data_IF_399594980888
#
_entry.id   IF_399594980888
#
_cell.length_a   1.000
_cell.length_b   1.000
_cell.length_c   1.000
_cell.angle_alpha   90.00
_cell.angle_beta   90.00
_cell.angle_gamma   90.00
#
_symmetry.space_group_name_H-M   'P 1'
#
loop_
_entity.id
_entity.type
_entity.pdbx_description
1 polymer ?
#
# COMPACT_ATOMS: atom_id res chain seq x y z
N UNK A 1 33.46 0.68 -6.21
CA UNK A 1 32.92 0.75 -4.46
C UNK A 1 32.18 1.72 -4.50
N UNK A 2 31.71 3.07 -5.21
CA UNK A 2 30.82 3.48 -5.11
C UNK A 2 28.92 3.34 -5.34
N UNK A 3 29.24 2.12 -6.43
CA UNK A 3 27.80 1.55 -6.80
C UNK A 3 27.67 0.36 -6.47
N UNK A 4 28.28 0.33 -5.03
CA UNK A 4 28.28 -0.91 -4.40
C UNK A 4 27.37 -0.18 -2.91
N UNK A 5 28.54 1.29 -2.42
CA UNK A 5 27.73 1.96 -1.10
C UNK A 5 25.84 2.18 -1.60
N UNK A 6 26.27 2.63 -3.41
CA UNK A 6 24.59 2.97 -3.68
C UNK A 6 23.73 1.98 -3.56
N UNK A 7 24.09 0.39 -3.88
CA UNK A 7 22.59 -0.33 -3.96
C UNK A 7 22.82 -0.94 -2.23
N UNK A 8 23.75 -1.21 -1.07
CA UNK A 8 23.03 -1.38 0.02
C UNK A 8 22.21 0.01 0.40
N UNK A 9 22.26 0.80 0.31
CA UNK A 9 21.74 2.58 0.98
C UNK A 9 20.42 2.37 0.08
N UNK A 10 20.38 2.24 -1.06
CA UNK A 10 19.13 1.20 -1.80
C UNK A 10 18.12 0.29 -0.89
N UNK A 11 18.96 -0.59 -0.69
CA UNK A 11 18.57 -2.17 -0.22
C UNK A 11 17.44 -1.67 1.58
N UNK A 12 18.48 -1.07 2.31
CA UNK A 12 17.97 0.24 3.55
C UNK A 12 17.36 0.64 3.48
N UNK A 13 16.88 1.81 2.60
CA UNK A 13 15.20 2.31 2.07
C UNK A 13 14.44 1.51 2.05
N UNK A 14 14.53 0.20 1.05
CA UNK A 14 13.25 -0.64 1.32
C UNK A 14 12.71 -1.41 2.60
N UNK A 15 13.71 -1.63 3.63
CA UNK A 15 13.87 -2.24 4.15
C UNK A 15 12.85 -1.48 5.26
N UNK A 16 13.45 0.10 5.40
CA UNK A 16 13.07 1.24 6.06
C UNK A 16 10.95 1.53 5.54
N UNK A 17 10.86 1.20 4.72
CA UNK A 17 9.95 1.56 3.87
C UNK A 17 8.70 0.12 4.48
N UNK A 18 9.17 -0.93 4.07
CA UNK A 18 8.51 -2.09 4.38
C UNK A 18 8.39 -2.07 6.09
N UNK A 19 9.18 -1.66 6.92
CA UNK A 19 8.81 -1.64 7.89
C UNK A 19 7.28 -0.83 8.50
N UNK A 20 7.55 0.52 7.94
CA UNK A 20 7.07 1.90 8.80
C UNK A 20 5.30 1.17 7.70
N UNK A 21 5.41 0.35 6.54
CA UNK A 21 4.31 -0.20 6.02
C UNK A 21 3.33 -0.67 7.12
N UNK A 22 4.12 -2.13 7.66
CA UNK A 22 3.46 -3.24 8.50
C UNK A 22 3.09 -2.28 9.86
N UNK A 23 3.81 -1.36 9.97
CA UNK A 23 3.52 -0.67 11.30
C UNK A 23 2.62 0.40 11.24
N UNK A 24 2.51 0.87 9.87
CA UNK A 24 1.29 2.00 9.32
C UNK A 24 -0.08 0.96 9.46
N UNK A 25 0.04 -0.39 8.76
CA UNK A 25 -1.05 -1.09 8.94
C UNK A 25 -1.92 -1.56 9.93
N UNK A 26 -1.00 -2.17 11.16
CA UNK A 26 -0.80 -2.44 12.74
C UNK A 26 -1.78 -1.17 13.12
N UNK A 27 -1.23 0.30 13.12
CA UNK A 27 -2.04 1.48 13.90
C UNK A 27 -3.25 1.48 12.61
N UNK A 28 -3.73 1.64 11.06
CA UNK A 28 -4.83 1.33 10.99
C UNK A 28 -5.65 0.75 11.41
N UNK A 29 -5.35 -0.87 11.58
CA UNK A 29 -5.94 -1.60 12.35
C UNK A 29 -6.77 -1.43 13.78
N UNK A 30 -5.27 -1.04 14.78
CA UNK A 30 -5.79 -1.03 15.44
C UNK A 30 -7.21 0.21 16.17
N UNK A 31 -6.63 1.64 15.32
CA UNK A 31 -7.86 2.26 15.22
C UNK A 31 -9.23 1.98 14.83
N UNK A 32 -9.13 1.69 13.37
CA UNK A 32 -10.58 0.99 12.94
C UNK A 32 -11.21 0.04 13.92
N UNK A 33 -11.00 -0.99 14.68
CA UNK A 33 -11.06 -1.85 15.81
C UNK A 33 -11.76 -0.78 16.92
N UNK A 34 -10.70 0.03 17.10
CA UNK A 34 -11.21 0.86 18.38
C UNK A 34 -12.60 1.57 18.11
N UNK A 35 -12.63 2.22 16.99
CA UNK A 35 -13.62 3.13 16.21
C UNK A 35 -14.87 2.30 15.90
N UNK A 36 -14.86 1.09 15.61
CA UNK A 36 -15.94 0.12 15.25
C UNK A 36 -16.27 -0.33 16.19
N UNK A 37 -15.95 -0.84 17.63
CA UNK A 37 -16.38 -1.26 18.87
C UNK A 37 -16.78 -0.46 19.86
N UNK A 38 -16.33 0.96 19.95
CA UNK A 38 -16.02 1.46 21.03
C UNK A 38 -16.73 3.00 20.59
N UNK A 39 -16.73 3.24 19.33
CA UNK A 39 -17.31 5.05 18.89
C UNK A 39 -18.02 4.77 18.14
N UNK A 40 -18.43 3.93 17.29
CA UNK A 40 -18.95 4.16 15.94
C UNK A 40 -20.22 2.80 15.74
N UNK A 41 -20.40 2.05 17.11
CA UNK A 41 -21.32 1.21 17.03
C UNK A 41 -21.61 0.26 15.91
N UNK A 42 -20.44 -0.14 15.39
CA UNK A 42 -20.63 -0.97 13.96
C UNK A 42 -20.68 -0.24 12.37
N UNK A 43 -20.63 1.14 12.64
CA UNK A 43 -20.19 1.75 11.03
C UNK A 43 -19.09 1.48 10.41
N UNK A 44 -18.73 0.41 10.04
CA UNK A 44 -17.69 -0.18 9.68
C UNK A 44 -16.77 0.96 8.58
N UNK A 45 -17.92 1.58 7.48
CA UNK A 45 -16.80 2.42 6.76
C UNK A 45 -16.51 3.51 7.01
N UNK A 46 -17.00 4.37 8.01
CA UNK A 46 -16.86 5.60 9.08
C UNK A 46 -15.38 5.43 9.86
N UNK A 47 -15.13 3.36 10.12
CA UNK A 47 -14.00 3.01 10.95
C UNK A 47 -13.12 2.86 10.66
N UNK A 48 -13.52 2.17 9.36
CA UNK A 48 -12.31 1.98 8.34
C UNK A 48 -12.17 3.24 7.52
N UNK A 49 -12.24 4.41 6.98
CA UNK A 49 -11.87 5.60 6.89
C UNK A 49 -10.48 6.24 8.12
N UNK A 50 -11.50 6.59 9.36
CA UNK A 50 -10.55 6.83 10.34
C UNK A 50 -9.07 6.43 10.55
N UNK A 51 -9.17 5.01 10.50
CA UNK A 51 -7.96 3.64 10.58
C UNK A 51 -6.93 4.02 9.35
N UNK A 52 -7.65 4.50 8.02
CA UNK A 52 -6.31 4.94 6.91
C UNK A 52 -6.13 6.07 7.10
N UNK A 53 -6.69 7.33 7.73
CA UNK A 53 -6.21 8.81 8.30
C UNK A 53 -4.91 8.70 9.21
N UNK A 54 -5.10 7.72 9.97
CA UNK A 54 -4.32 6.87 10.82
C UNK A 54 -3.43 6.67 11.00
N UNK A 55 -3.60 5.55 9.68
CA UNK A 55 -2.18 4.44 9.18
C UNK A 55 -1.42 5.40 8.21
N UNK A 56 -1.81 6.56 7.68
CA UNK A 56 -1.51 7.04 6.36
C UNK A 56 -0.82 7.95 7.56
N UNK A 57 -1.26 8.57 8.51
CA UNK A 57 -0.38 10.26 9.12
C UNK A 57 0.78 8.84 9.54
N UNK A 58 0.86 8.05 10.53
CA UNK A 58 1.97 7.80 10.52
C UNK A 58 3.06 6.91 9.59
N UNK A 59 2.09 6.24 8.56
CA UNK A 59 3.10 5.67 6.88
C UNK A 59 3.74 7.20 6.38
N UNK A 60 3.86 8.27 6.47
CA UNK A 60 4.03 9.46 6.13
C UNK A 60 5.42 10.01 7.26
N UNK A 61 4.87 10.00 8.41
CA UNK A 61 5.82 10.17 9.63
C UNK A 61 6.93 9.56 9.95
N UNK A 62 6.78 7.83 9.54
CA UNK A 62 7.46 7.22 9.57
C UNK A 62 8.99 7.60 8.41
N UNK A 63 7.97 7.68 6.78
CA UNK A 63 8.94 8.19 5.88
C UNK A 63 9.56 8.97 5.85
N UNK A 64 9.24 9.93 6.21
CA UNK A 64 9.79 11.07 6.13
C UNK A 64 10.82 11.23 7.47
N UNK A 65 10.62 10.69 8.48
CA UNK A 65 11.52 10.98 9.51
C UNK A 65 12.56 10.24 9.76
N UNK A 66 12.61 8.75 9.15
CA UNK A 66 13.57 7.67 9.06
C UNK A 66 13.73 7.09 7.47
N UNK A 67 12.71 6.47 6.82
CA UNK A 67 12.82 5.87 5.59
C UNK A 67 13.75 6.46 4.28
N UNK A 68 12.90 7.90 4.38
CA UNK A 68 14.11 8.82 3.29
C UNK A 68 14.19 10.40 3.75
N UNK A 69 15.06 9.87 5.34
CA UNK A 69 15.24 11.35 6.06
C UNK A 69 16.22 12.02 5.27
N UNK A 70 17.07 11.30 4.26
CA UNK A 70 18.21 12.00 3.72
C UNK A 70 17.69 13.26 2.56
N UNK A 71 16.65 12.80 2.24
CA UNK A 71 16.00 13.25 1.21
C UNK A 71 15.03 14.17 1.62
N UNK A 72 14.64 14.73 2.87
CA UNK A 72 13.45 15.69 3.26
C UNK A 72 13.87 16.63 3.97
N UNK A 73 14.78 16.76 4.40
CA UNK A 73 15.83 17.80 5.23
C UNK A 73 15.47 19.00 4.83
N UNK A 74 15.28 19.79 3.32
CA UNK A 74 14.92 20.62 2.72
C UNK A 74 13.25 20.78 2.07
N UNK A 75 12.52 19.85 2.36
CA UNK A 75 11.37 19.37 1.27
C UNK A 75 9.77 20.17 2.15
N UNK A 76 9.52 21.51 2.10
CA UNK A 76 8.27 21.69 3.22
C UNK A 76 7.38 20.79 3.18
N UNK A 77 6.99 20.26 4.61
CA UNK A 77 5.89 19.58 5.02
C UNK A 77 4.42 19.58 4.07
N UNK A 78 4.06 20.78 3.93
CA UNK A 78 3.00 21.12 3.33
C UNK A 78 2.82 20.71 2.18
N UNK A 79 3.67 20.78 1.05
CA UNK A 79 4.00 20.12 -0.70
C UNK A 79 4.18 18.88 -0.57
N UNK A 80 4.98 17.94 0.64
CA UNK A 80 5.37 16.53 0.49
C UNK A 80 4.56 15.99 0.81
N UNK A 81 3.73 16.23 1.62
CA UNK A 81 2.34 15.80 2.36
C UNK A 81 0.97 15.62 1.41
N UNK A 82 0.82 16.74 1.10
CA UNK A 82 -0.38 17.00 -0.43
C UNK A 82 0.39 16.00 -1.67
N UNK A 83 1.68 15.85 -2.03
CA UNK A 83 2.15 14.83 -3.08
C UNK A 83 2.02 13.50 -2.04
N UNK A 84 2.24 13.29 -0.61
CA UNK A 84 1.91 11.97 -0.38
C UNK A 84 0.11 11.38 -0.84
N UNK A 85 -0.22 12.76 0.17
CA UNK A 85 -2.41 12.56 -0.12
C UNK A 85 -2.54 11.95 -1.09
N UNK A 86 -1.92 12.39 -2.23
CA UNK A 86 -2.68 12.24 -3.65
C UNK A 86 -1.90 10.89 -4.19
N UNK A 87 -0.41 10.50 -4.02
CA UNK A 87 0.26 9.23 -4.03
C UNK A 87 -0.91 8.15 -3.66
N UNK A 88 -1.20 8.65 -2.23
CA UNK A 88 -2.00 7.17 -1.79
C UNK A 88 -3.52 7.02 -2.32
N UNK A 89 -3.96 7.92 -2.50
CA UNK A 89 -4.97 7.52 -3.73
C UNK A 89 -4.99 6.52 -4.95
N UNK A 90 -3.81 7.39 -5.53
CA UNK A 90 -3.22 6.36 -6.87
C UNK A 90 -2.75 4.96 -6.16
N UNK A 91 -1.98 5.00 -4.87
CA UNK A 91 -2.33 3.27 -4.80
C UNK A 91 -3.06 2.87 -4.54
N UNK A 92 -4.40 3.37 -3.77
CA UNK A 92 -5.53 2.80 -3.33
C UNK A 92 -6.31 2.75 -4.41
N UNK A 93 -6.01 2.96 -6.06
CA UNK A 93 -6.78 2.87 -7.23
C UNK A 93 -6.22 1.57 -7.67
N UNK A 94 -4.96 1.91 -7.69
CA UNK A 94 -3.83 0.04 -7.47
C UNK A 94 -4.58 -1.13 -7.33
N UNK A 95 -4.35 -1.07 -5.42
CA UNK A 95 -4.91 -1.98 -4.48
C UNK A 95 -6.04 -2.42 -5.28
N UNK A 96 -7.19 -1.63 -5.27
CA UNK A 96 -8.47 -2.13 -5.54
C UNK A 96 -8.68 -2.77 -6.72
N UNK A 97 -8.01 -1.98 -8.11
CA UNK A 97 -7.82 -2.90 -9.75
C UNK A 97 -6.79 -4.18 -9.16
N UNK A 98 -6.02 -3.85 -8.87
CA UNK A 98 -5.15 -5.63 -8.60
C UNK A 98 -5.89 -6.54 -8.42
N UNK A 99 -6.68 -6.33 -7.15
CA UNK A 99 -7.57 -6.92 -6.47
C UNK A 99 -8.78 -8.09 -6.74
N UNK A 100 -9.01 -6.97 -8.00
CA UNK A 100 -10.41 -7.25 -8.77
C UNK A 100 -9.87 -7.98 -9.71
N UNK A 101 -8.47 -7.90 -10.75
CA UNK A 101 -8.55 -8.27 -11.37
C UNK A 101 -7.61 -9.92 -11.20
N UNK A 102 -6.91 -9.87 -10.23
CA UNK A 102 -6.27 -10.99 -9.55
C UNK A 102 -7.78 -12.19 -9.04
N UNK A 103 -8.25 -11.93 -8.35
CA UNK A 103 -9.52 -13.02 -8.14
C UNK A 103 -10.14 -12.82 -9.23
N UNK A 104 -10.36 -11.94 -10.68
CA UNK A 104 -11.24 -12.37 -11.90
C UNK A 104 -10.27 -13.94 -12.06
N UNK A 105 -8.98 -13.57 -12.04
CA UNK A 105 -7.38 -14.29 -12.97
C UNK A 105 -7.86 -15.53 -11.92
N UNK A 106 -8.12 -15.61 -10.84
CA UNK A 106 -8.17 -17.12 -9.89
C UNK A 106 -9.51 -17.64 -10.56
N UNK A 107 -10.55 -17.04 -10.44
CA UNK A 107 -12.20 -17.23 -10.25
C UNK A 107 -11.65 -18.35 -12.20
N UNK A 108 -11.58 -17.35 -13.07
CA UNK A 108 -11.34 -17.95 -14.59
C UNK A 108 -10.42 -19.33 -14.67
N UNK A 109 -8.99 -19.41 -13.52
CA UNK A 109 -8.53 -20.85 -13.59
C UNK A 109 -8.88 -21.87 -13.09
N UNK A 110 -9.49 -21.43 -11.93
CA UNK A 110 -10.35 -23.13 -11.32
C UNK A 110 -11.99 -22.70 -12.41
N UNK A 111 -12.49 -22.04 -13.10
CA UNK A 111 -13.52 -22.74 -13.80
C UNK A 111 -12.81 -23.34 -14.99
N UNK A 112 -11.73 -23.35 -15.76
CA UNK A 112 -10.80 -23.32 -17.10
C UNK A 112 -10.36 -25.13 -16.36
N UNK A 113 -10.02 -24.43 -14.89
CA UNK A 113 -9.79 -26.41 -14.33
C UNK A 113 -10.73 -27.68 -14.54
N UNK A 114 -12.07 -27.16 -13.70
CA UNK A 114 -13.22 -27.81 -13.35
C UNK A 114 -13.68 -28.60 -14.94
N UNK A 115 -13.53 -27.18 -15.80
CA UNK A 115 -13.74 -27.97 -17.39
C UNK A 115 -13.06 -28.89 -17.85
N UNK A 116 -12.01 -28.46 -17.93
CA UNK A 116 -10.62 -29.92 -18.63
C UNK A 116 -10.73 -30.76 -18.32
N UNK A 117 -11.18 -30.97 -16.55
CA UNK A 117 -10.74 -32.23 -15.76
C UNK A 117 -12.12 -32.92 -15.44
N UNK A 118 -12.99 -32.41 -15.79
CA UNK A 118 -14.25 -33.13 -16.19
C UNK A 118 -14.89 -33.28 -14.55
N UNK A 119 -14.28 -32.11 -13.54
CA UNK A 119 -14.69 -32.42 -12.15
C UNK A 119 -16.27 -32.04 -11.79
N UNK A 120 -16.59 -32.74 -10.98
CA UNK A 120 -17.75 -32.10 -10.27
C UNK A 120 -17.78 -30.64 -9.25
N UNK A 121 -17.94 -29.68 -9.33
CA UNK A 121 -18.39 -28.20 -8.76
C UNK A 121 -18.48 -28.84 -7.00
N UNK A 122 -17.68 -29.09 -6.20
CA UNK A 122 -18.29 -29.35 -4.91
C UNK A 122 -18.48 -27.89 -3.81
N UNK A 123 -19.14 -28.06 -3.14
CA UNK A 123 -19.90 -26.70 -2.38
C UNK A 123 -18.28 -25.56 -1.89
N UNK A 124 -17.46 -26.30 -1.60
CA UNK A 124 -16.18 -25.84 -0.99
C UNK A 124 -16.00 -24.70 -2.18
N UNK A 125 -15.66 -25.27 -3.12
CA UNK A 125 -15.06 -24.61 -4.99
C UNK A 125 -16.17 -24.12 -5.04
N UNK A 126 -17.15 -24.13 -5.32
CA UNK A 126 -18.58 -22.89 -5.51
C UNK A 126 -18.34 -21.38 -4.46
N UNK A 127 -17.94 -21.78 -3.19
CA UNK A 127 -17.64 -20.66 -2.04
C UNK A 127 -16.23 -20.08 -2.26
N UNK A 128 -15.45 -21.05 -2.87
CA UNK A 128 -13.75 -20.59 -3.00
C UNK A 128 -14.25 -19.58 -4.50
N UNK A 129 -14.84 -19.85 -5.44
CA UNK A 129 -15.21 -19.03 -6.54
C UNK A 129 -15.81 -17.72 -6.31
N UNK A 130 -17.12 -17.53 -5.36
CA UNK A 130 -17.84 -16.73 -4.71
C UNK A 130 -17.41 -15.78 -3.77
N UNK A 131 -16.06 -15.72 -3.40
CA UNK A 131 -15.49 -15.03 -2.55
C UNK A 131 -14.07 -15.29 -1.76
N UNK A 132 -14.30 -16.84 -1.07
CA UNK A 132 -12.98 -17.06 -0.44
C UNK A 132 -11.75 -16.67 -0.97
N UNK A 133 -11.52 -16.50 -2.59
CA UNK A 133 -10.56 -16.03 -3.72
C UNK A 133 -10.01 -14.78 -3.37
N UNK A 134 -10.72 -14.25 -2.12
CA UNK A 134 -10.49 -12.50 -1.88
C UNK A 134 -8.97 -12.44 -0.85
N UNK A 135 -9.04 -13.08 0.08
CA UNK A 135 -7.81 -13.10 0.64
C UNK A 135 -6.07 -12.48 -0.10
N UNK A 136 -5.90 -14.20 -1.26
CA UNK A 136 -4.70 -14.14 -2.00
C UNK A 136 -5.04 -12.87 -2.75
N UNK A 137 -6.06 -13.13 -3.49
CA UNK A 137 -6.31 -11.71 -4.37
C UNK A 137 -6.13 -10.56 -3.96
N UNK A 138 -6.58 -10.12 -2.55
CA UNK A 138 -5.73 -9.11 -1.85
C UNK A 138 -4.47 -8.92 -1.27
N UNK A 139 -4.07 -10.02 -0.86
CA UNK A 139 -2.51 -10.05 -0.42
C UNK A 139 -1.48 -9.42 -2.15
N UNK A 140 -1.94 -9.99 -3.35
CA UNK A 140 -1.68 -9.22 -4.37
C UNK A 140 -1.63 -8.15 -4.72
N UNK A 141 -2.34 -7.48 -4.29
CA UNK A 141 -3.15 -5.77 -5.08
C UNK A 141 -2.63 -5.29 -3.77
N UNK A 142 -2.05 -5.77 -2.79
CA UNK A 142 -1.62 -4.91 -1.39
C UNK A 142 0.34 -5.20 -1.98
N UNK A 143 1.46 -6.13 -2.11
CA UNK A 143 1.83 -6.31 -3.22
C UNK A 143 2.18 -5.08 -4.14
N UNK A 144 1.65 -5.35 -4.73
CA UNK A 144 1.72 -4.39 -5.60
C UNK A 144 1.31 -2.62 -5.46
N UNK A 145 0.45 -2.18 -4.76
CA UNK A 145 0.38 -1.12 -4.63
C UNK A 145 1.39 -0.45 -3.00
N UNK A 146 2.03 -1.56 -3.02
CA UNK A 146 3.19 -1.20 -1.45
C UNK A 146 4.34 -0.68 -2.62
N UNK A 147 4.68 -1.77 -3.87
CA UNK A 147 6.02 -1.52 -4.28
C UNK A 147 5.47 -0.26 -5.27
N UNK A 148 4.81 0.16 -5.93
CA UNK A 148 4.13 1.54 -6.67
C UNK A 148 4.38 2.38 -5.55
N UNK A 149 3.83 2.40 -4.36
CA UNK A 149 3.72 3.36 -3.02
C UNK A 149 5.53 3.40 -2.84
N UNK A 150 6.19 2.67 -2.77
CA UNK A 150 7.82 2.59 -2.99
C UNK A 150 8.04 3.69 -3.93
N UNK A 151 8.07 3.23 -4.77
CA UNK A 151 8.65 4.28 -6.30
C UNK A 151 8.27 5.54 -6.28
N UNK A 152 6.65 6.09 -5.73
CA UNK A 152 6.27 7.03 -5.75
C UNK A 152 6.62 7.91 -4.93
N UNK A 153 6.88 7.37 -3.70
CA UNK A 153 7.49 7.99 -2.42
C UNK A 153 8.91 8.59 -3.02
N UNK A 154 9.58 7.69 -3.60
CA UNK A 154 11.50 7.82 -4.02
C UNK A 154 11.16 8.79 -4.97
N UNK A 155 10.65 9.04 -5.70
CA UNK A 155 10.60 9.38 -7.12
C UNK A 155 9.77 10.58 -7.07
N UNK A 156 8.69 11.15 -6.44
CA UNK A 156 7.81 11.71 -6.84
C UNK A 156 7.57 12.98 -5.23
N UNK A 157 7.40 12.00 -3.94
CA UNK A 157 6.98 12.89 -2.69
C UNK A 157 8.20 13.12 -2.13
N UNK A 158 9.47 13.01 -1.95
CA UNK A 158 10.46 12.77 -1.46
C UNK A 158 11.79 13.41 -2.50
N UNK A 159 10.88 14.14 -3.67
CA UNK A 159 12.06 14.50 -4.61
C UNK A 159 12.63 16.00 -4.17
N UNK A 160 13.74 16.22 -3.82
CA UNK A 160 14.67 17.75 -3.79
C UNK A 160 14.38 18.06 -5.02
N UNK A 161 13.62 19.33 -5.01
CA UNK A 161 14.13 20.59 -6.32
C UNK A 161 15.25 20.87 -6.34
N UNK A 162 15.74 20.68 -6.99
CA UNK A 162 17.19 21.25 -7.40
C UNK A 162 16.77 22.47 -7.45
N UNK A 163 17.55 23.60 -6.67
CA UNK A 163 17.37 25.01 -6.77
C UNK A 163 18.21 25.17 -8.38
N UNK A 164 17.28 26.00 -9.13
CA UNK A 164 18.07 26.24 -10.27
C UNK A 164 18.90 27.39 -9.92
N UNK A 165 20.08 27.10 -10.70
CA UNK A 165 21.47 28.08 -10.00
C UNK A 165 20.92 29.18 -10.47
N UNK A 166 20.65 30.62 -9.88
CA UNK A 166 20.63 31.94 -9.43
C UNK A 166 21.72 32.14 -10.33
N UNK A 167 21.23 32.50 -11.63
CA UNK A 167 22.92 33.18 -12.32
C UNK A 167 22.67 34.72 -12.38
N UNK A 168 23.96 35.06 -11.66
CA UNK A 168 24.06 36.29 -10.95
C UNK A 168 23.67 37.63 -11.89
#
# INVERSE_FOLDING_TARGET
MQKLINLMRRQADVVKFLVVGVTASIVHGAISWIFYYHVLSGQTILSTLIGYGGGWICSYTGNRLWSFRSRTHELPVVTSFSKFILSQLVCMCILLSTTWLTQQLIILYFWWYIITNHLCMTPELAAFSAGASYPPALLSGMFFAALVSYVIMKKFVFTQQSSSPEHP
#
